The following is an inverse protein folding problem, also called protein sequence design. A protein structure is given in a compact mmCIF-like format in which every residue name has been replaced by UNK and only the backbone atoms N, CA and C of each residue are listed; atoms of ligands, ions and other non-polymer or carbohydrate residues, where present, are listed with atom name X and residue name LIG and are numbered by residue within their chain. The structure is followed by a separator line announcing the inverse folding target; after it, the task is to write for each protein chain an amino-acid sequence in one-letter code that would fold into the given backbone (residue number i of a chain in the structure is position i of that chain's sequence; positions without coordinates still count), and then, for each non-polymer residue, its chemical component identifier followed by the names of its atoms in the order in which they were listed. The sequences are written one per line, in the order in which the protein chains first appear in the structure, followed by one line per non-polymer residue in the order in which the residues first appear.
data_IF_283640846885
#
_entry.id   IF_283640846885
#
_cell.length_a   1.000
_cell.length_b   1.000
_cell.length_c   1.000
_cell.angle_alpha   90.00
_cell.angle_beta   90.00
_cell.angle_gamma   90.00
#
_symmetry.space_group_name_H-M   'P 1'
#
loop_
_entity.id
_entity.type
_entity.pdbx_description
1 polymer ?
#
# COMPACT_ATOMS: atom_id res chain seq x y z
N UNK A 1 1.55 15.38 -8.50
CA UNK A 1 2.53 15.59 -7.72
C UNK A 1 2.81 13.27 -7.39
N UNK A 2 3.80 12.92 -7.14
CA UNK A 2 4.16 11.34 -7.08
C UNK A 2 4.37 11.04 -5.72
N UNK A 3 3.45 10.57 -5.24
CA UNK A 3 4.17 9.95 -3.87
C UNK A 3 4.34 8.28 -3.92
N UNK A 4 5.58 8.20 -2.84
CA UNK A 4 5.99 6.59 -3.57
C UNK A 4 6.18 6.18 -1.85
N UNK A 5 5.71 4.69 -1.28
CA UNK A 5 6.29 4.37 -0.17
C UNK A 5 6.24 2.84 -0.57
N UNK A 6 7.49 2.90 0.04
CA UNK A 6 8.05 1.14 0.04
C UNK A 6 8.29 0.67 2.01
N UNK A 7 7.92 -0.80 1.72
CA UNK A 7 8.25 -1.18 2.82
C UNK A 7 8.84 -3.11 2.59
N UNK A 8 8.99 -3.53 4.08
CA UNK A 8 9.02 -5.18 3.66
C UNK A 8 8.74 -5.80 5.15
N UNK A 9 7.67 -6.94 4.53
CA UNK A 9 7.43 -7.50 5.57
C UNK A 9 7.25 -9.34 5.03
N UNK A 10 7.42 -10.05 6.39
CA UNK A 10 7.58 -11.35 5.87
C UNK A 10 6.25 -12.20 5.88
N UNK A 11 6.18 -13.36 5.42
CA UNK A 11 4.58 -13.75 5.01
C UNK A 11 4.97 -15.03 6.28
N UNK A 12 3.80 -15.76 6.07
CA UNK A 12 3.64 -16.60 7.30
C UNK A 12 4.78 -17.74 7.42
N UNK A 13 5.58 -17.86 5.97
CA UNK A 13 6.67 -18.82 5.65
C UNK A 13 8.48 -18.58 6.04
N UNK A 14 7.87 -17.00 6.87
CA UNK A 14 9.13 -16.14 6.58
C UNK A 14 10.28 -15.77 5.83
N UNK A 15 9.43 -15.73 4.18
CA UNK A 15 9.89 -15.15 3.29
C UNK A 15 10.06 -13.42 3.08
N UNK A 16 10.75 -12.86 2.71
CA UNK A 16 11.21 -11.10 2.53
C UNK A 16 9.73 -11.02 1.67
N UNK A 17 8.85 -10.00 1.68
CA UNK A 17 7.76 -9.70 0.78
C UNK A 17 8.06 -8.13 0.88
N UNK A 18 8.23 -7.61 -0.54
CA UNK A 18 8.95 -6.14 -0.69
C UNK A 18 7.57 -5.48 -1.18
N UNK A 19 6.87 -4.36 -0.70
CA UNK A 19 5.64 -3.87 -1.08
C UNK A 19 5.89 -2.60 -1.81
N UNK A 20 5.37 -2.27 -2.64
CA UNK A 20 5.40 -0.93 -3.39
C UNK A 20 4.30 0.25 -3.74
N UNK A 21 4.18 1.06 -2.98
CA UNK A 21 2.52 2.23 -3.21
C UNK A 21 3.02 3.07 -3.50
N UNK A 22 2.29 3.55 -4.96
CA UNK A 22 2.59 4.63 -5.68
C UNK A 22 1.48 5.56 -5.90
N UNK A 23 1.21 6.64 -5.73
CA UNK A 23 -0.22 7.58 -5.73
C UNK A 23 0.50 8.67 -6.90
N UNK A 24 -0.22 8.30 -8.28
CA UNK A 24 0.09 9.19 -9.16
C UNK A 24 -1.55 9.74 -9.83
N UNK A 25 -1.69 10.65 -10.07
CA UNK A 25 -3.03 11.29 -10.29
C UNK A 25 -4.03 10.89 -9.89
N UNK A 26 -3.90 10.80 -8.60
CA UNK A 26 -4.89 10.90 -7.19
C UNK A 26 -5.30 9.32 -7.38
N UNK A 27 -4.71 8.36 -8.35
CA UNK A 27 -4.53 7.07 -7.89
C UNK A 27 -3.60 6.79 -7.32
N UNK A 28 -3.91 5.35 -6.59
CA UNK A 28 -2.64 4.35 -5.65
C UNK A 28 -2.54 3.05 -6.43
N UNK A 29 -1.43 2.72 -6.78
CA UNK A 29 -1.31 1.59 -7.44
C UNK A 29 -0.14 0.81 -6.58
N UNK A 30 -0.61 -0.24 -6.49
CA UNK A 30 0.43 -1.35 -5.75
C UNK A 30 0.85 -2.52 -6.57
N UNK A 31 2.23 -2.81 -5.42
CA UNK A 31 3.11 -3.72 -6.32
C UNK A 31 3.90 -4.71 -5.25
N UNK A 32 4.10 -5.89 -5.78
CA UNK A 32 4.93 -6.80 -4.33
C UNK A 32 5.63 -7.52 -5.31
N UNK A 33 6.97 -8.12 -4.44
CA UNK A 33 7.56 -9.17 -4.99
C UNK A 33 8.30 -9.53 -3.52
N UNK A 34 7.98 -11.01 -3.71
CA UNK A 34 8.90 -11.93 -2.60
C UNK A 34 10.22 -12.22 -3.03
N UNK A 35 10.80 -12.73 -2.14
CA UNK A 35 11.88 -13.31 -2.79
C UNK A 35 12.13 -14.19 -3.45
N UNK A 36 13.33 -14.16 -4.23
CA UNK A 36 13.35 -15.11 -5.25
C UNK A 36 12.22 -15.07 -6.75
N UNK A 37 11.23 -14.27 -6.39
CA UNK A 37 10.90 -13.78 -7.62
C UNK A 37 11.87 -12.64 -8.67
N UNK A 38 11.42 -12.74 -9.50
CA UNK A 38 12.12 -12.39 -11.02
C UNK A 38 11.68 -10.23 -11.14
N UNK A 39 10.26 -11.00 -11.00
CA UNK A 39 9.42 -9.70 -11.35
C UNK A 39 8.53 -9.18 -10.42
N UNK A 40 8.25 -7.48 -10.51
CA UNK A 40 6.92 -7.45 -9.48
C UNK A 40 5.93 -7.58 -10.00
N UNK A 41 4.79 -8.07 -8.79
CA UNK A 41 3.69 -8.76 -9.35
C UNK A 41 2.42 -7.17 -9.19
N UNK A 42 1.95 -6.92 -10.36
CA UNK A 42 1.04 -5.64 -9.99
C UNK A 42 -0.34 -6.58 -9.68
N UNK A 43 -1.44 -5.74 -8.76
CA UNK A 43 -2.43 -5.54 -8.48
C UNK A 43 -2.93 -4.61 -8.88
N UNK A 44 -4.03 -4.91 -9.93
CA UNK A 44 -5.08 -4.52 -10.13
C UNK A 44 -6.30 -3.78 -9.26
N UNK A 45 -6.39 -4.89 -8.09
CA UNK A 45 -6.88 -4.43 -6.95
C UNK A 45 -6.40 -4.99 -6.09
N UNK A 46 -5.82 -3.63 -4.94
CA UNK A 46 -4.99 -3.82 -4.13
C UNK A 46 -5.51 -4.79 -2.82
N UNK A 47 -4.36 -5.94 -2.08
CA UNK A 47 -4.99 -6.69 -0.85
C UNK A 47 -5.36 -5.45 0.25
N UNK A 48 -6.24 -5.78 0.71
CA UNK A 48 -6.47 -5.36 1.67
C UNK A 48 -5.49 -5.09 2.89
N UNK A 49 -4.97 -6.36 3.32
CA UNK A 49 -3.77 -6.00 4.42
C UNK A 49 -3.13 -5.46 3.83
N UNK A 50 -2.21 -4.83 2.56
CA UNK A 50 -1.56 -4.19 1.84
C UNK A 50 -2.01 -2.66 2.19
N UNK A 51 -2.98 -2.32 1.76
CA UNK A 51 -3.83 -1.48 2.28
C UNK A 51 -3.99 -0.49 3.64
N UNK A 52 -4.21 -1.86 4.62
CA UNK A 52 -4.07 -1.54 6.05
C UNK A 52 -2.68 -1.48 6.46
N UNK A 53 -1.74 -1.99 5.55
CA UNK A 53 -0.30 -1.44 6.07
C UNK A 53 -0.06 -0.09 5.21
N UNK A 54 -0.32 -0.23 4.28
CA UNK A 54 -0.35 1.30 3.81
C UNK A 54 -1.03 2.96 4.91
N UNK A 55 -1.94 2.38 5.18
CA UNK A 55 -2.56 3.49 6.02
C UNK A 55 -1.70 3.48 6.99
N UNK A 56 -0.95 2.76 7.95
CA UNK A 56 -0.36 2.81 9.27
C UNK A 56 0.70 3.88 8.85
N UNK A 57 1.40 3.39 8.00
CA UNK A 57 2.55 3.81 7.16
C UNK A 57 2.23 5.30 7.36
N UNK A 58 1.25 5.74 6.26
CA UNK A 58 1.37 6.95 6.04
C UNK A 58 0.43 7.69 6.84
N UNK A 59 -0.28 7.45 8.07
CA UNK A 59 -0.32 7.65 9.49
C UNK A 59 0.66 8.35 10.20
N UNK A 60 1.82 7.38 10.43
CA UNK A 60 2.80 7.89 10.54
C UNK A 60 3.51 8.82 10.17
N UNK A 61 3.68 9.16 8.75
CA UNK A 61 4.60 9.86 8.24
C UNK A 61 3.80 11.48 8.07
N UNK A 62 2.46 10.96 8.00
CA UNK A 62 1.36 12.28 7.85
C UNK A 62 1.47 13.19 9.95
N UNK A 63 1.79 12.21 10.95
CA UNK A 63 2.34 13.06 12.01
C UNK A 63 3.71 13.62 12.23
N UNK A 64 4.33 13.14 10.93
CA UNK A 64 6.12 13.95 10.98
C UNK A 64 5.77 14.78 9.86
N UNK A 65 4.94 14.39 9.38
CA UNK A 65 5.35 15.86 8.61
C UNK A 65 5.59 15.59 6.85
N UNK A 66 5.51 14.17 6.56
CA UNK A 66 5.92 13.43 5.29
C UNK A 66 4.68 13.04 4.66
N UNK A 67 3.58 12.94 4.50
CA UNK A 67 2.65 12.62 4.19
C UNK A 67 0.83 13.42 4.43
N UNK A 68 0.52 13.64 3.25
CA UNK A 68 -0.46 15.04 3.34
C UNK A 68 -1.66 14.09 3.94
N UNK A 69 -2.50 14.59 4.45
CA UNK A 69 -4.27 14.46 4.97
C UNK A 69 -5.30 13.49 3.59
N UNK A 70 -4.69 14.23 2.26
CA UNK A 70 -5.14 13.65 1.09
C UNK A 70 -4.72 12.32 0.82
N UNK A 71 -3.12 11.70 0.86
CA UNK A 71 -2.70 10.72 0.98
C UNK A 71 -3.51 9.55 2.04
N UNK A 72 -3.69 9.90 3.16
CA UNK A 72 -4.46 8.98 4.04
C UNK A 72 -5.88 8.91 3.67
N UNK A 73 -6.48 10.51 3.71
CA UNK A 73 -8.25 10.31 2.84
C UNK A 73 -8.33 9.14 2.33
N UNK A 74 -7.09 9.08 0.80
CA UNK A 74 -7.29 8.73 -0.14
C UNK A 74 -7.33 7.08 -0.16
N UNK A 75 -6.54 6.83 0.91
CA UNK A 75 -6.27 5.30 1.39
C UNK A 75 -7.62 4.77 1.91
N UNK A 76 -8.15 5.31 2.91
CA UNK A 76 -9.28 4.79 4.08
C UNK A 76 -10.56 4.67 3.04
N UNK A 77 -10.31 5.02 2.08
CA UNK A 77 -11.47 5.53 1.30
C UNK A 77 -11.26 4.30 0.06
N UNK A 78 -10.31 3.87 -0.09
CA UNK A 78 -10.12 2.27 -0.91
C UNK A 78 -10.29 0.98 -0.03
N UNK A 79 -9.73 1.16 1.36
CA UNK A 79 -10.29 0.48 2.35
C UNK A 79 -11.48 -0.02 2.81
N UNK A 80 -12.58 1.21 2.82
CA UNK A 80 -14.14 1.18 2.74
C UNK A 80 -14.93 0.64 1.23
N UNK A 81 -14.02 0.86 0.63
CA UNK A 81 -14.78 0.33 -1.01
C UNK A 81 -14.27 -1.47 -0.94
N UNK A 82 -13.29 -1.89 -0.27
CA UNK A 82 -12.79 -3.12 -0.68
C UNK A 82 -13.66 -4.05 0.54
N UNK A 83 -13.15 -3.04 1.57
CA UNK A 83 -14.47 -3.77 2.66
C UNK A 83 -16.17 -4.01 2.63
N UNK A 84 -16.46 -2.92 1.60
CA UNK A 84 -17.65 -3.11 0.75
C UNK A 84 -18.59 -4.06 -0.02
N UNK A 85 -17.38 -3.72 -0.94
CA UNK A 85 -17.41 -5.11 -1.90
C UNK A 85 -16.95 -6.79 -1.81
N UNK A 86 -15.71 -7.06 -0.86
CA UNK A 86 -15.80 -8.04 -0.35
C UNK A 86 -16.47 -8.79 0.40
N UNK A 87 -18.28 -8.19 0.33
CA UNK A 87 -19.02 -9.76 0.58
C UNK A 87 -19.38 -10.33 0.01
#
# INVERSE_FOLDING_TARGET
MRSQHIWTERDEYGSKREVRATRFGGRWRLQAKTAGDLDWTYYERPLLDDLLALKEILVRKYQRRRASNEDVASVEKLIADQMETGR
#
